data_IF_559740739064
#
_entry.id   IF_559740739064
#
_cell.length_a   1.000
_cell.length_b   1.000
_cell.length_c   1.000
_cell.angle_alpha   90.00
_cell.angle_beta   90.00
_cell.angle_gamma   90.00
#
_symmetry.space_group_name_H-M   'P 1'
#
loop_
_entity.id
_entity.type
_entity.pdbx_description
1 polymer ?
#
# COMPACT_ATOMS: atom_id res chain seq x y z
N UNK A 1 23.74 -10.07 -17.43
CA UNK A 1 23.14 -9.85 -16.32
C UNK A 1 22.34 -9.06 -16.67
N UNK A 2 21.12 -9.89 -16.68
CA UNK A 2 19.87 -8.91 -16.93
C UNK A 2 19.51 -7.72 -15.99
N UNK A 3 19.63 -6.37 -16.04
CA UNK A 3 19.21 -5.28 -15.59
C UNK A 3 18.23 -5.32 -14.95
N UNK A 4 17.78 -4.42 -13.80
CA UNK A 4 16.64 -4.24 -13.38
C UNK A 4 15.61 -3.38 -14.34
N UNK A 5 14.24 -3.88 -14.71
CA UNK A 5 13.65 -2.65 -15.38
C UNK A 5 13.50 -1.63 -14.99
N UNK A 6 13.62 -0.73 -15.66
CA UNK A 6 13.69 0.55 -15.16
C UNK A 6 12.52 1.79 -14.24
N UNK A 7 11.37 1.12 -14.27
CA UNK A 7 9.91 1.98 -13.44
C UNK A 7 10.89 0.64 -12.12
N UNK A 8 10.97 -0.43 -12.00
CA UNK A 8 11.29 -0.79 -10.63
C UNK A 8 12.37 -0.68 -9.99
N UNK A 9 13.73 -0.60 -10.88
CA UNK A 9 14.68 0.38 -10.17
C UNK A 9 14.50 1.24 -9.69
N UNK A 10 13.37 2.31 -10.42
CA UNK A 10 13.40 3.62 -10.36
C UNK A 10 12.17 4.00 -8.65
N UNK A 11 11.32 2.86 -9.00
CA UNK A 11 10.39 2.88 -7.85
C UNK A 11 11.32 2.44 -6.44
N UNK A 12 12.68 1.36 -6.28
CA UNK A 12 13.26 1.27 -5.53
C UNK A 12 14.03 2.53 -4.86
N UNK A 13 14.37 3.48 -6.27
CA UNK A 13 15.60 3.85 -5.47
C UNK A 13 15.05 5.33 -4.88
N UNK A 14 13.54 5.36 -5.49
CA UNK A 14 12.69 7.09 -4.75
C UNK A 14 12.61 6.39 -3.31
N UNK A 15 12.21 5.22 -2.95
CA UNK A 15 11.36 5.03 -1.80
C UNK A 15 12.70 5.07 -0.54
N UNK A 16 13.56 4.13 -1.14
CA UNK A 16 15.28 4.50 0.15
C UNK A 16 16.05 5.88 0.00
N UNK A 17 15.25 6.79 -1.37
CA UNK A 17 16.16 8.26 -1.10
C UNK A 17 15.05 8.87 0.04
N UNK A 18 13.73 8.59 -0.17
CA UNK A 18 12.71 8.93 0.80
C UNK A 18 12.84 8.53 2.35
N UNK A 19 12.97 7.21 2.17
CA UNK A 19 13.48 6.92 3.58
C UNK A 19 14.28 7.39 4.30
N UNK A 20 15.70 7.62 3.67
CA UNK A 20 17.06 8.44 4.61
C UNK A 20 16.79 9.84 4.43
N UNK A 21 16.01 10.68 4.15
CA UNK A 21 15.64 11.84 3.29
C UNK A 21 14.72 12.31 4.68
N UNK A 22 13.47 11.41 5.28
CA UNK A 22 13.29 11.99 6.42
C UNK A 22 13.95 11.64 7.61
N UNK A 23 15.26 10.66 7.80
CA UNK A 23 15.68 10.86 8.62
C UNK A 23 16.65 12.15 9.07
N UNK A 24 17.40 12.13 7.82
CA UNK A 24 17.84 13.75 7.50
C UNK A 24 16.85 14.98 7.99
N UNK A 25 15.96 14.99 7.20
CA UNK A 25 15.38 16.31 7.67
C UNK A 25 14.58 16.30 9.14
N UNK A 26 14.41 15.40 10.10
CA UNK A 26 13.93 14.91 10.96
C UNK A 26 15.55 15.47 12.25
N UNK A 27 16.27 15.70 11.68
CA UNK A 27 17.54 16.26 12.40
C UNK A 27 17.64 17.73 12.46
N UNK A 28 16.85 18.43 11.48
CA UNK A 28 16.79 19.70 11.06
C UNK A 28 15.03 20.23 11.74
N UNK A 29 14.23 19.41 12.74
CA UNK A 29 13.59 19.43 13.12
C UNK A 29 12.23 19.80 11.89
N UNK A 30 12.34 18.93 10.64
CA UNK A 30 11.29 18.76 9.87
C UNK A 30 10.70 17.40 9.67
N UNK A 31 9.31 17.33 10.19
CA UNK A 31 8.57 15.70 9.73
C UNK A 31 7.75 15.67 8.52
N UNK A 32 8.77 15.10 7.59
CA UNK A 32 8.19 14.81 6.53
C UNK A 32 7.31 13.75 6.12
N UNK A 33 7.53 12.68 7.48
CA UNK A 33 6.38 11.64 7.33
C UNK A 33 5.01 12.45 7.56
N UNK A 34 5.13 13.51 8.71
CA UNK A 34 3.85 13.87 8.73
C UNK A 34 3.22 14.89 7.42
N UNK A 35 4.31 15.86 6.99
CA UNK A 35 4.00 16.86 5.77
C UNK A 35 3.35 15.75 4.43
N UNK A 36 3.72 14.43 4.45
CA UNK A 36 3.82 13.97 2.99
C UNK A 36 2.83 12.20 3.55
N UNK A 37 2.70 12.05 4.26
CA UNK A 37 1.60 10.77 4.77
C UNK A 37 0.56 11.45 4.70
N UNK A 38 -0.85 10.11 4.38
CA UNK A 38 -1.79 10.72 3.84
C UNK A 38 -3.07 10.83 5.56
N UNK A 39 -3.06 11.82 5.86
CA UNK A 39 -4.29 12.16 6.65
C UNK A 39 -5.25 11.85 6.06
N UNK A 40 -6.30 11.85 7.23
CA UNK A 40 -7.98 11.41 7.17
C UNK A 40 -8.30 12.82 6.16
N UNK A 41 -9.07 12.80 5.43
CA UNK A 41 -9.56 13.62 4.43
C UNK A 41 -10.08 14.90 5.46
N UNK A 42 -10.97 14.84 6.78
CA UNK A 42 -11.91 16.03 7.38
C UNK A 42 -10.51 16.37 8.69
N UNK A 43 -9.14 16.28 8.65
CA UNK A 43 -7.92 16.32 9.18
C UNK A 43 -7.58 17.73 8.80
N UNK A 44 -7.22 18.79 9.50
CA UNK A 44 -6.51 19.99 8.75
C UNK A 44 -5.32 19.72 7.83
N UNK A 45 -4.59 19.02 8.28
CA UNK A 45 -3.42 18.59 7.85
C UNK A 45 -3.55 17.96 6.07
N UNK A 46 -4.61 17.57 6.20
CA UNK A 46 -4.77 16.49 4.47
C UNK A 46 -4.74 17.24 3.86
N UNK A 47 -4.36 16.69 2.41
CA UNK A 47 -3.77 17.62 1.42
C UNK A 47 -4.14 16.27 0.34
N UNK A 48 -4.49 16.90 -1.21
CA UNK A 48 -4.95 16.00 -2.11
C UNK A 48 -3.48 15.32 -3.01
N UNK A 49 -2.45 16.16 -2.45
CA UNK A 49 -0.98 15.05 -3.14
C UNK A 49 -0.59 14.06 -2.32
N UNK A 50 -1.22 13.83 -0.75
CA UNK A 50 -1.07 12.54 0.01
C UNK A 50 -1.37 11.77 -0.66
N UNK A 51 -2.54 11.30 -1.32
CA UNK A 51 -3.00 10.19 -1.81
C UNK A 51 -1.94 9.50 -2.92
N UNK A 52 -0.61 10.44 -3.37
CA UNK A 52 0.56 9.81 -4.02
C UNK A 52 1.63 9.99 -3.03
N UNK A 53 1.99 10.63 -2.57
CA UNK A 53 3.36 10.96 -1.41
C UNK A 53 3.62 9.46 -0.62
N UNK A 54 2.43 9.72 0.10
CA UNK A 54 2.21 8.76 1.65
C UNK A 54 3.13 7.50 1.08
N UNK A 55 2.74 6.84 -0.48
CA UNK A 55 3.12 5.45 -0.67
C UNK A 55 4.19 5.74 -1.10
N UNK A 56 5.28 7.08 -0.46
CA UNK A 56 6.76 6.65 -0.60
C UNK A 56 7.47 6.87 0.84
N UNK A 57 6.70 6.98 1.69
CA UNK A 57 6.56 7.21 3.30
C UNK A 57 6.95 6.02 3.82
N UNK A 58 7.70 5.98 5.36
CA UNK A 58 7.98 4.37 5.90
C UNK A 58 8.13 4.86 6.94
N UNK A 59 7.71 4.00 7.90
CA UNK A 59 7.23 4.36 9.69
C UNK A 59 8.66 3.87 9.96
N UNK A 60 9.07 2.58 9.49
CA UNK A 60 10.82 2.07 9.90
C UNK A 60 11.12 1.27 9.02
N UNK A 61 12.80 0.65 9.55
CA UNK A 61 13.11 -0.33 8.66
C UNK A 61 12.35 -1.59 7.60
N UNK A 62 11.86 -2.29 8.80
CA UNK A 62 11.26 -3.22 8.48
C UNK A 62 10.04 -3.06 7.30
N UNK A 63 9.38 -2.03 7.29
CA UNK A 63 8.49 -1.42 6.70
C UNK A 63 8.98 -1.27 5.09
N UNK A 64 9.79 -0.80 4.87
CA UNK A 64 10.46 0.14 3.89
C UNK A 64 11.18 -1.84 3.61
N UNK A 65 11.81 -2.69 3.92
CA UNK A 65 12.56 -3.62 3.73
C UNK A 65 11.61 -4.76 2.90
N UNK A 66 10.66 -4.71 3.62
CA UNK A 66 9.54 -5.67 3.26
C UNK A 66 8.65 -5.13 1.78
N UNK A 67 8.28 -4.24 1.59
CA UNK A 67 8.23 -3.19 0.34
C UNK A 67 9.12 -3.36 -0.95
N UNK A 68 9.88 -3.15 -0.47
CA UNK A 68 10.99 -3.01 -1.74
C UNK A 68 11.03 -3.99 -2.40
N UNK A 69 11.49 -5.46 -0.89
CA UNK A 69 12.02 -7.03 -1.16
C UNK A 69 10.64 -6.94 -2.49
N UNK A 70 9.47 -6.47 -1.97
CA UNK A 70 8.11 -7.38 -2.77
C UNK A 70 8.22 -5.98 -3.77
N UNK A 71 8.61 -5.32 -4.29
CA UNK A 71 8.74 -4.62 -5.61
C UNK A 71 10.21 -5.17 -6.47
N UNK A 72 10.62 -5.37 -5.76
CA UNK A 72 11.72 -6.23 -6.42
C UNK A 72 11.47 -7.57 -7.12
N UNK A 73 10.80 -8.29 -6.36
CA UNK A 73 11.00 -10.07 -6.76
C UNK A 73 9.82 -9.52 -7.29
N UNK A 74 8.31 -9.02 -7.31
CA UNK A 74 7.21 -9.44 -8.18
C UNK A 74 7.61 -8.41 -9.20
N UNK A 75 7.43 -7.08 -9.12
CA UNK A 75 7.59 -6.08 -9.93
C UNK A 75 8.19 -5.68 -10.97
N UNK A 76 9.69 -6.96 -10.77
CA UNK A 76 10.17 -6.61 -12.12
C UNK A 76 9.35 -7.67 -12.91
N UNK A 77 9.05 -9.08 -12.92
CA UNK A 77 8.08 -9.99 -13.25
C UNK A 77 7.09 -9.03 -14.06
N UNK A 78 6.39 -8.61 -13.67
CA UNK A 78 5.13 -7.42 -14.02
C UNK A 78 5.42 -6.74 -14.96
N UNK A 79 6.65 -5.30 -14.61
CA UNK A 79 7.15 -5.06 -15.94
C UNK A 79 7.67 -5.57 -16.69
N UNK A 80 8.26 -6.85 -16.58
CA UNK A 80 8.98 -7.61 -18.14
C UNK A 80 7.72 -7.82 -18.82
N UNK A 81 6.33 -8.38 -18.07
CA UNK A 81 5.64 -8.95 -18.85
C UNK A 81 4.82 -7.82 -19.29
N UNK A 82 4.18 -6.45 -19.02
CA UNK A 82 3.48 -5.59 -19.07
C UNK A 82 4.12 -4.51 -19.46
N UNK A 83 5.40 -4.05 -19.84
CA UNK A 83 6.14 -2.59 -19.81
C UNK A 83 6.06 -1.84 -18.75
N UNK A 84 7.20 -0.85 -18.96
CA UNK A 84 7.29 -0.10 -17.63
C UNK A 84 6.16 0.67 -17.80
N UNK A 85 5.32 1.49 -19.05
CA UNK A 85 4.21 2.18 -18.70
C UNK A 85 2.97 1.74 -18.19
N UNK A 86 2.68 0.29 -18.85
CA UNK A 86 1.28 -0.37 -17.77
C UNK A 86 1.29 -0.89 -16.72
N UNK A 87 3.38 -1.20 -16.02
CA UNK A 87 3.06 -1.86 -14.46
C UNK A 87 3.04 -0.34 -13.90
N UNK A 88 3.96 0.98 -13.67
CA UNK A 88 3.67 2.02 -13.27
C UNK A 88 2.10 2.70 -13.52
N UNK A 89 1.50 2.48 -14.69
CA UNK A 89 -0.16 2.57 -14.48
C UNK A 89 -0.69 1.84 -13.33
N UNK A 90 -0.28 0.72 -13.03
CA UNK A 90 -0.84 -0.29 -12.23
C UNK A 90 -0.57 -0.04 -10.57
N UNK A 91 0.92 0.16 -10.35
CA UNK A 91 1.20 0.48 -9.47
C UNK A 91 0.48 1.95 -8.62
N UNK A 92 0.64 2.80 -9.69
CA UNK A 92 0.01 3.90 -8.95
C UNK A 92 -1.52 4.30 -9.18
N UNK A 93 -1.95 3.41 -9.79
CA UNK A 93 -3.86 3.19 -9.21
C UNK A 93 -4.23 2.03 -8.34
N UNK A 94 -2.93 1.09 -7.88
CA UNK A 94 -3.44 0.25 -7.22
C UNK A 94 -3.20 1.17 -5.74
N UNK A 95 -2.26 1.92 -5.49
CA UNK A 95 -1.67 2.75 -4.20
C UNK A 95 -2.77 3.57 -3.80
N UNK A 96 -2.94 4.45 -4.99
CA UNK A 96 -4.34 5.61 -4.94
C UNK A 96 -5.81 4.57 -4.33
N UNK A 97 -6.11 3.98 -5.40
CA UNK A 97 -6.53 3.51 -4.52
C UNK A 97 -6.87 2.61 -3.19
N UNK A 98 -5.62 2.03 -2.86
CA UNK A 98 -5.55 1.91 -1.35
C UNK A 98 -5.30 3.34 -0.21
N UNK A 99 -5.20 3.71 -0.71
CA UNK A 99 -5.23 5.16 -0.05
C UNK A 99 -6.98 5.74 -0.09
N UNK A 100 -7.62 6.01 -1.35
CA UNK A 100 -9.09 5.86 -0.98
C UNK A 100 -9.57 5.19 -0.18
N UNK A 101 -9.96 3.76 -0.04
CA UNK A 101 -10.58 2.64 0.87
C UNK A 101 -10.02 2.96 2.05
N UNK A 102 -9.03 3.68 2.27
CA UNK A 102 -8.51 3.55 3.82
C UNK A 102 -8.79 4.70 4.27
N UNK A 103 -9.15 6.13 3.65
CA UNK A 103 -10.10 7.15 3.91
C UNK A 103 -11.64 6.91 4.18
N UNK A 104 -12.02 6.19 2.92
CA UNK A 104 -13.21 5.23 3.23
C UNK A 104 -13.84 4.32 4.58
N UNK A 105 -12.89 4.02 4.94
CA UNK A 105 -13.17 3.07 6.26
C UNK A 105 -12.88 4.43 7.56
N UNK A 106 -11.78 5.15 7.45
CA UNK A 106 -11.98 5.87 8.88
C UNK A 106 -12.99 6.92 8.74
N UNK A 107 -13.60 7.58 7.57
CA UNK A 107 -14.72 7.89 7.42
C UNK A 107 -16.11 7.33 8.31
N UNK A 108 -16.25 6.14 7.71
CA UNK A 108 -17.03 4.93 8.00
C UNK A 108 -16.78 5.36 10.19
N UNK A 109 -15.91 5.08 10.24
CA UNK A 109 -15.18 4.83 11.92
C UNK A 109 -15.59 6.22 11.98
N UNK A 110 -15.15 7.60 11.87
CA UNK A 110 -15.59 8.88 12.01
C UNK A 110 -16.94 8.72 12.42
N UNK A 111 -18.22 8.16 11.38
CA UNK A 111 -19.43 8.58 11.37
C UNK A 111 -20.24 7.58 12.36
N UNK A 112 -19.31 6.94 12.92
CA UNK A 112 -19.69 5.44 13.80
C UNK A 112 -19.63 5.74 15.25
N UNK A 113 -18.51 6.36 15.25
CA UNK A 113 -17.96 6.35 16.36
C UNK A 113 -17.31 7.68 16.89
N UNK A 114 -16.41 7.99 16.39
CA UNK A 114 -15.91 9.73 16.69
C UNK A 114 -16.32 10.74 16.42
N UNK A 115 -17.15 10.80 15.84
CA UNK A 115 -18.23 12.09 15.37
C UNK A 115 -19.21 12.47 16.80
N UNK A 116 -19.31 11.70 17.72
CA UNK A 116 -20.40 12.06 18.85
C UNK A 116 -19.46 12.19 20.46
N UNK A 117 -17.94 12.58 19.89
CA UNK A 117 -16.61 13.05 20.84
C UNK A 117 -16.48 13.87 20.67
N UNK A 118 -16.01 15.19 21.61
CA UNK A 118 -15.35 16.47 21.38
C UNK A 118 -14.00 16.17 21.55
N UNK A 119 -13.35 14.68 22.26
CA UNK A 119 -12.02 14.69 22.22
C UNK A 119 -11.70 13.26 22.57
N UNK A 120 -10.61 12.86 22.59
CA UNK A 120 -10.34 10.97 23.43
C UNK A 120 -9.41 11.27 24.31
N UNK A 121 -9.39 10.29 25.00
CA UNK A 121 -8.37 10.05 26.09
C UNK A 121 -6.98 9.16 25.53
N UNK A 122 -5.67 9.58 24.93
CA UNK A 122 -4.61 8.78 24.96
C UNK A 122 -4.00 8.52 25.80
N UNK A 123 -3.06 7.88 25.55
CA UNK A 123 -2.01 7.58 26.70
C UNK A 123 -1.71 8.74 27.31
N UNK A 124 -1.13 9.85 26.55
CA UNK A 124 -0.78 10.97 26.91
C UNK A 124 -1.55 11.81 27.56
N UNK A 125 -2.77 11.68 27.46
CA UNK A 125 -3.63 12.76 27.63
C UNK A 125 -5.00 12.82 27.05
N UNK A 126 -5.84 13.58 27.61
CA UNK A 126 -7.55 13.85 27.16
C UNK A 126 -6.78 15.13 25.51
N UNK A 127 -6.61 14.38 24.35
CA UNK A 127 -6.96 15.57 23.48
C UNK A 127 -7.68 15.99 22.45
N UNK A 128 -8.22 17.12 22.08
CA UNK A 128 -9.22 17.13 21.10
C UNK A 128 -9.52 16.17 19.78
N UNK A 129 -10.71 16.56 19.41
CA UNK A 129 -11.02 15.08 18.16
C UNK A 129 -10.49 15.93 17.22
N UNK A 130 -10.34 17.16 17.03
CA UNK A 130 -9.69 17.99 15.54
C UNK A 130 -7.46 17.29 15.58
N UNK A 131 -7.09 17.70 16.86
CA UNK A 131 -5.96 17.11 16.78
C UNK A 131 -5.82 15.32 17.03
N UNK A 132 -6.95 15.06 17.10
CA UNK A 132 -6.81 13.52 16.68
C UNK A 132 -6.99 12.99 15.80
N UNK A 133 -8.04 13.28 14.88
CA UNK A 133 -7.96 13.13 13.48
C UNK A 133 -6.42 13.89 12.63
N UNK A 134 -6.12 14.86 13.03
CA UNK A 134 -4.81 15.00 12.33
C UNK A 134 -3.60 13.92 13.26
N UNK A 135 -3.40 13.14 13.85
CA UNK A 135 -3.00 11.74 14.12
C UNK A 135 -3.05 10.63 13.17
N UNK A 136 -4.39 10.61 12.66
CA UNK A 136 -4.66 9.03 11.78
C UNK A 136 -4.00 9.91 10.72
N UNK A 137 -2.63 9.40 10.15
CA UNK A 137 -2.17 9.28 9.14
C UNK A 137 -1.14 7.47 8.79
N UNK A 138 -1.39 7.90 7.44
CA UNK A 138 -1.42 6.55 6.32
C UNK A 138 0.20 6.54 5.71
N UNK A 139 0.64 5.66 5.83
CA UNK A 139 2.16 5.79 4.93
C UNK A 139 2.09 4.20 4.86
N UNK A 140 2.98 4.44 3.36
CA UNK A 140 3.69 3.06 2.76
C UNK A 140 2.95 2.98 1.00
N UNK A 141 4.40 2.12 0.76
CA UNK A 141 3.96 1.05 -0.35
C UNK A 141 3.45 0.25 -0.42
N UNK A 142 2.89 0.02 0.68
CA UNK A 142 2.05 -1.47 0.89
C UNK A 142 1.10 -1.64 0.07
N UNK A 143 -0.20 -0.69 -0.21
CA UNK A 143 -1.20 -1.07 -0.96
C UNK A 143 -1.00 -1.35 -2.29
N UNK A 144 -0.03 -0.68 -2.78
CA UNK A 144 0.22 -0.68 -4.33
C UNK A 144 1.19 -2.37 -4.67
N UNK A 145 1.90 -2.60 -3.51
CA UNK A 145 1.79 -3.87 -3.23
C UNK A 145 1.33 -5.27 -3.17
N UNK A 146 0.58 -5.00 -2.62
CA UNK A 146 -0.60 -6.03 -2.25
C UNK A 146 -1.20 -6.14 -3.75
N UNK A 147 -1.42 -4.97 -4.45
CA UNK A 147 -2.05 -5.22 -5.87
C UNK A 147 -0.56 -6.05 -6.54
N UNK A 148 0.55 -5.70 -6.60
CA UNK A 148 1.56 -6.52 -7.66
C UNK A 148 1.22 -7.64 -6.81
N UNK A 149 1.38 -7.74 -6.12
CA UNK A 149 1.06 -9.56 -5.27
C UNK A 149 -0.38 -10.30 -5.87
N UNK A 150 -1.53 -9.45 -6.20
CA UNK A 150 -2.57 -10.34 -6.46
C UNK A 150 -2.10 -10.22 -8.31
N UNK A 151 -1.77 -9.58 -8.73
CA UNK A 151 -1.72 -9.44 -10.33
C UNK A 151 -0.42 -10.72 -10.10
N UNK A 152 0.42 -10.80 -9.62
CA UNK A 152 1.65 -11.90 -9.80
C UNK A 152 0.58 -12.69 -9.93
N UNK A 153 -0.24 -13.37 -8.79
CA UNK A 153 -1.13 -14.12 -8.49
C UNK A 153 -2.14 -14.87 -9.45
N UNK A 154 -3.05 -13.66 -10.42
CA UNK A 154 -3.26 -14.33 -11.58
C UNK A 154 -2.91 -14.25 -12.71
N UNK A 155 -1.58 -14.01 -12.86
CA UNK A 155 -0.55 -14.04 -13.93
C UNK A 155 0.44 -15.07 -13.84
N UNK A 156 0.44 -15.59 -12.76
CA UNK A 156 1.19 -16.85 -12.70
C UNK A 156 0.84 -17.76 -11.69
N UNK A 157 -0.91 -18.53 -12.01
CA UNK A 157 -1.29 -18.62 -10.47
C UNK A 157 -0.66 -20.08 -9.88
N UNK A 158 0.09 -21.14 -10.97
CA UNK A 158 1.22 -22.23 -10.65
C UNK A 158 2.14 -21.59 -10.10
N UNK A 159 2.74 -20.84 -10.10
CA UNK A 159 4.17 -20.46 -9.89
C UNK A 159 4.45 -20.85 -8.05
N UNK A 160 5.23 -21.85 -7.91
CA UNK A 160 5.78 -22.24 -6.99
C UNK A 160 6.56 -20.75 -6.00
N UNK A 161 5.99 -20.20 -4.60
CA UNK A 161 6.87 -19.57 -3.73
C UNK A 161 7.07 -20.14 -2.29
N UNK A 162 8.31 -20.03 -2.02
CA UNK A 162 8.67 -19.81 -0.69
C UNK A 162 8.39 -19.06 0.43
N UNK A 163 7.51 -19.21 1.55
CA UNK A 163 7.21 -18.50 2.06
C UNK A 163 7.24 -18.71 3.66
N UNK A 164 8.58 -17.94 3.94
CA UNK A 164 9.01 -18.50 5.81
C UNK A 164 8.45 -18.10 6.15
N UNK A 165 7.93 -18.72 7.79
CA UNK A 165 8.57 -20.21 8.16
C UNK A 165 8.16 -21.46 7.63
N UNK A 166 7.41 -21.02 6.52
CA UNK A 166 6.75 -22.86 5.82
C UNK A 166 7.81 -23.35 5.17
N UNK A 167 8.04 -24.91 5.68
CA UNK A 167 8.97 -25.39 4.99
C UNK A 167 8.74 -26.09 2.99
N UNK A 168 7.32 -26.19 2.41
CA UNK A 168 6.89 -26.40 1.34
C UNK A 168 6.69 -25.20 0.61
N UNK A 169 6.69 -24.93 -0.82
CA UNK A 169 6.61 -24.65 -1.57
C UNK A 169 5.00 -23.99 -2.10
N UNK A 170 4.33 -22.93 -1.64
CA UNK A 170 2.72 -22.43 -2.14
C UNK A 170 2.40 -22.03 -3.39
N UNK A 171 1.59 -22.73 -3.95
CA UNK A 171 1.31 -22.02 -5.39
C UNK A 171 0.95 -20.71 -4.97
N UNK A 172 0.96 -19.85 -6.11
CA UNK A 172 1.04 -18.51 -5.92
C UNK A 172 -0.39 -17.52 -6.03
N UNK A 173 -1.46 -18.43 -6.22
CA UNK A 173 -2.65 -18.48 -6.07
C UNK A 173 -3.28 -18.75 -4.61
N UNK A 174 -2.76 -19.89 -4.20
CA UNK A 174 -3.05 -20.06 -2.39
C UNK A 174 -2.48 -18.75 -1.78
N UNK A 175 -1.49 -18.68 -2.02
CA UNK A 175 -0.70 -17.21 -1.42
C UNK A 175 -1.53 -15.83 -1.06
N UNK A 176 -1.61 -15.42 -2.14
CA UNK A 176 -2.36 -14.39 -2.71
C UNK A 176 -3.91 -14.24 -1.73
N UNK A 177 -4.54 -15.47 -2.34
CA UNK A 177 -5.64 -15.67 -1.52
C UNK A 177 -5.49 -15.67 -0.23
N UNK A 178 -4.88 -16.57 0.60
CA UNK A 178 -4.93 -16.47 2.08
C UNK A 178 -4.23 -15.72 2.56
N UNK A 179 -2.99 -14.72 1.83
CA UNK A 179 -3.03 -12.57 2.17
C UNK A 179 -4.23 -11.94 2.56
N UNK A 180 -4.80 -11.72 1.26
CA UNK A 180 -6.26 -11.41 1.78
C UNK A 180 -7.44 -11.83 2.44
N UNK A 181 -7.66 -12.92 2.60
CA UNK A 181 -8.21 -13.39 3.61
C UNK A 181 -7.48 -12.95 5.26
N UNK A 182 -6.17 -13.21 5.53
CA UNK A 182 -5.84 -12.45 6.75
C UNK A 182 -5.78 -11.11 7.22
N UNK A 183 -5.40 -10.43 5.74
CA UNK A 183 -5.84 -8.46 5.73
C UNK A 183 -7.49 -8.31 6.30
N UNK A 184 -8.17 -8.71 5.17
CA UNK A 184 -9.38 -9.06 5.74
C UNK A 184 -9.98 -9.25 7.36
N UNK A 185 -9.65 -10.46 8.17
CA UNK A 185 -9.80 -10.89 9.34
C UNK A 185 -8.71 -10.00 10.34
N UNK A 186 -7.73 -9.62 10.18
CA UNK A 186 -6.86 -8.73 10.76
C UNK A 186 -7.60 -7.04 10.76
N UNK A 187 -8.12 -6.86 9.32
CA UNK A 187 -8.55 -5.46 9.54
C UNK A 187 -10.09 -5.56 10.40
N UNK A 188 -10.81 -6.63 10.63
CA UNK A 188 -11.99 -6.61 11.49
C UNK A 188 -11.47 -6.62 13.01
N UNK A 189 -11.01 -7.29 13.15
CA UNK A 189 -10.25 -7.65 14.30
C UNK A 189 -9.15 -7.13 15.59
N UNK A 190 -7.90 -6.74 14.42
CA UNK A 190 -6.89 -6.13 15.25
C UNK A 190 -6.93 -4.37 15.39
N UNK A 191 -6.02 -4.14 16.22
CA UNK A 191 -5.88 -2.66 16.57
C UNK A 191 -4.43 -2.63 17.19
N UNK A 192 -3.53 -3.18 15.70
CA UNK A 192 -2.25 -3.29 15.67
C UNK A 192 -1.24 -1.90 14.55
N UNK A 193 -2.33 -1.13 14.23
CA UNK A 193 -1.23 0.31 13.89
C UNK A 193 -1.40 0.05 12.15
N UNK A 194 -2.18 -1.37 11.88
CA UNK A 194 -2.17 -1.28 10.24
C UNK A 194 -2.90 -1.51 9.45
N UNK A 195 -2.72 -0.44 8.23
CA UNK A 195 -4.20 -0.42 7.80
C UNK A 195 -4.27 -1.24 6.52
N UNK A 196 -5.22 -2.07 7.43
CA UNK A 196 -5.12 -4.01 6.17
C UNK A 196 -6.59 -3.32 5.21
N UNK A 197 -7.35 -2.90 5.19
CA UNK A 197 -7.86 -2.03 4.54
C UNK A 197 -7.10 -1.14 3.13
N UNK A 198 -6.23 -0.46 3.79
CA UNK A 198 -5.75 -0.22 2.25
C UNK A 198 -4.96 -1.06 1.95
N UNK A 199 -4.38 -2.42 2.06
CA UNK A 199 -3.70 -3.38 1.51
C UNK A 199 -5.07 -4.16 0.79
N UNK A 200 -6.44 -4.42 0.96
CA UNK A 200 -7.39 -5.13 0.56
C UNK A 200 -7.83 -3.96 -0.72
N UNK A 201 -7.76 -2.44 -0.14
CA UNK A 201 -7.90 -1.45 -1.07
C UNK A 201 -7.22 -1.53 -2.57
N UNK A 202 -5.63 -1.54 -2.25
CA UNK A 202 -4.75 -2.39 -3.38
C UNK A 202 -5.02 -3.09 -4.28
N UNK A 203 -5.61 -4.26 -3.86
CA UNK A 203 -5.64 -5.67 -4.29
C UNK A 203 -7.15 -5.29 -5.26
N UNK A 204 -8.61 -4.70 -4.89
CA UNK A 204 -9.54 -4.21 -5.42
C UNK A 204 -9.27 -3.35 -6.29
N UNK A 205 -8.47 -2.35 -6.52
CA UNK A 205 -8.10 -1.56 -7.30
C UNK A 205 -7.69 -2.19 -8.80
N UNK A 206 -6.52 -3.17 -8.04
CA UNK A 206 -5.84 -3.99 -8.76
C UNK A 206 -6.49 -4.58 -10.13
N UNK A 207 -7.42 -5.46 -8.85
CA UNK A 207 -8.42 -6.43 -9.86
C UNK A 207 -8.89 -5.82 -11.13
N UNK A 208 -10.01 -4.66 -10.48
CA UNK A 208 -10.63 -3.63 -11.33
C UNK A 208 -9.91 -3.62 -12.84
N UNK A 209 -8.63 -3.12 -12.60
CA UNK A 209 -7.84 -2.71 -13.43
C UNK A 209 -7.36 -4.01 -14.55
N UNK A 210 -6.81 -4.68 -14.02
CA UNK A 210 -6.60 -6.38 -14.46
C UNK A 210 -7.74 -6.68 -15.48
N UNK A 211 -9.04 -6.59 -14.83
CA UNK A 211 -10.12 -7.03 -15.76
C UNK A 211 -10.72 -6.48 -16.55
N UNK A 212 -10.64 -5.13 -16.45
CA UNK A 212 -10.45 -3.96 -17.22
C UNK A 212 -10.03 -4.12 -18.55
N UNK A 213 -8.32 -4.55 -18.20
CA UNK A 213 -7.84 -4.63 -19.71
C UNK A 213 -7.61 -5.77 -20.07
N UNK A 214 -8.21 -6.85 -19.45
CA UNK A 214 -8.92 -8.17 -20.24
C UNK A 214 -9.75 -8.12 -21.36
N UNK A 215 -10.50 -7.17 -20.42
CA UNK A 215 -12.18 -7.35 -21.45
C UNK A 215 -11.77 -6.32 -22.92
N UNK A 216 -10.74 -5.24 -22.71
CA UNK A 216 -10.59 -4.84 -23.78
C UNK A 216 -9.66 -4.94 -24.67
N UNK A 217 -8.93 -6.26 -24.45
CA UNK A 217 -7.65 -6.84 -25.20
C UNK A 217 -8.69 -8.44 -25.69
N UNK A 218 -10.28 -8.34 -25.60
CA UNK A 218 -10.95 -9.42 -26.82
C UNK A 218 -10.71 -10.44 -26.27
N UNK A 219 -10.19 -10.75 -24.31
CA UNK A 219 -10.59 -11.82 -23.29
C UNK A 219 -9.76 -12.54 -23.52
N UNK A 220 -8.40 -12.06 -24.18
CA UNK A 220 -7.25 -12.99 -24.38
C UNK A 220 -6.38 -13.11 -22.92
N UNK A 221 -5.03 -13.57 -23.22
CA UNK A 221 -4.54 -13.69 -22.16
C UNK A 221 -3.79 -12.34 -21.83
N UNK A 222 -3.69 -12.09 -20.42
CA UNK A 222 -3.45 -10.67 -19.97
C UNK A 222 -2.17 -9.87 -20.79
N UNK A 223 -1.42 -11.08 -21.11
CA UNK A 223 0.22 -10.88 -21.39
C UNK A 223 0.81 -9.99 -22.32
N UNK A 224 -0.12 -9.56 -23.27
CA UNK A 224 -0.16 -8.33 -24.17
C UNK A 224 -1.06 -7.00 -24.63
#
# INVERSE_FOLDING_TARGET
MNNLPTVTKNLLIINVLCFFGMFVARKYGVDIENMLGLHFFLASDFNLGQLITYMFMHANFSHIFFNMFAVWMFGRVLEQVWGPKRFLTYYLICGIGAGLIQELVQYVEYLTVWSNYDSVNTRLGIIPMDAFLNQLTTVGASGAVYGILLAFGMLFPNSQMFVFPIPMPIKAKYFVIGYAVLELLLGLGSNDGVAHFAHLGGMLFGLILIVYWRKKNGGGRIYY
#
